data_IF_465750188767
#
_entry.id   IF_465750188767
#
_cell.length_a   1.000
_cell.length_b   1.000
_cell.length_c   1.000
_cell.angle_alpha   90.00
_cell.angle_beta   90.00
_cell.angle_gamma   90.00
#
_symmetry.space_group_name_H-M   'P 1'
#
loop_
_entity.id
_entity.type
_entity.pdbx_description
1 polymer ?
#
# COMPACT_ATOMS: atom_id res chain seq x y z
N UNK A 1 41.49 -22.58 3.34
CA UNK A 1 41.99 -21.10 3.97
C UNK A 1 41.27 -20.22 1.97
N UNK A 2 40.24 -19.65 2.01
CA UNK A 2 39.52 -19.40 1.35
C UNK A 2 40.13 -18.23 0.83
N UNK A 3 40.41 -17.15 0.03
CA UNK A 3 41.29 -16.52 -0.66
C UNK A 3 39.99 -15.61 -0.66
N UNK A 4 40.36 -13.75 0.19
CA UNK A 4 38.78 -12.61 0.35
C UNK A 4 39.07 -11.97 -0.35
N UNK A 5 38.03 -11.72 -1.58
CA UNK A 5 38.03 -11.07 -2.42
C UNK A 5 37.36 -9.67 -2.20
N UNK A 6 38.10 -8.57 -2.05
CA UNK A 6 37.67 -6.81 -1.93
C UNK A 6 38.58 -6.25 -2.80
N UNK A 7 37.66 -5.18 -3.33
CA UNK A 7 37.98 -4.27 -4.88
C UNK A 7 37.75 -2.96 -3.76
N UNK A 8 38.33 -1.67 -4.32
CA UNK A 8 38.18 -0.83 -3.31
C UNK A 8 38.30 0.57 -4.92
N UNK A 9 36.89 1.36 -5.35
CA UNK A 9 37.59 1.91 -6.95
C UNK A 9 37.26 3.37 -6.19
N UNK A 10 37.55 4.02 -6.23
CA UNK A 10 37.23 5.47 -6.30
C UNK A 10 37.04 6.33 -7.08
N UNK A 11 35.66 6.74 -7.06
CA UNK A 11 34.98 7.39 -8.27
C UNK A 11 35.13 9.14 -8.17
N UNK A 12 35.24 9.82 -6.98
CA UNK A 12 35.45 10.91 -6.95
C UNK A 12 36.20 11.53 -5.88
N UNK A 13 36.49 12.65 -5.26
CA UNK A 13 37.34 13.04 -4.07
C UNK A 13 36.05 13.10 -3.28
N UNK A 14 36.55 11.52 -1.78
CA UNK A 14 35.43 11.25 -0.91
C UNK A 14 34.43 10.49 -1.17
N UNK A 15 34.59 9.74 -2.52
CA UNK A 15 33.70 8.87 -2.94
C UNK A 15 34.35 7.35 -3.10
N UNK A 16 33.87 6.18 -2.78
CA UNK A 16 34.46 5.24 -3.42
C UNK A 16 33.40 4.20 -3.05
N UNK A 17 33.71 3.27 -3.71
CA UNK A 17 33.11 1.73 -4.07
C UNK A 17 33.65 0.53 -3.63
N UNK A 18 33.51 0.36 -2.53
CA UNK A 18 33.76 -1.21 -2.12
C UNK A 18 32.90 -2.43 -3.08
N UNK A 19 33.93 -3.27 -3.47
CA UNK A 19 33.55 -4.63 -3.57
C UNK A 19 33.82 -5.76 -2.81
N UNK A 20 32.87 -6.28 -2.43
CA UNK A 20 33.37 -7.31 -1.36
C UNK A 20 32.55 -9.20 -1.75
N UNK A 21 32.89 -10.12 -1.23
CA UNK A 21 32.06 -11.48 -1.12
C UNK A 21 30.71 -10.93 -1.03
N UNK A 22 30.48 -9.92 -0.21
CA UNK A 22 28.93 -10.06 0.45
C UNK A 22 28.20 -8.82 -0.26
N UNK A 23 29.11 -8.47 -1.50
CA UNK A 23 28.38 -6.88 -2.09
C UNK A 23 29.12 -6.13 -2.19
N UNK A 24 28.30 -5.16 -2.97
CA UNK A 24 29.21 -3.42 -3.13
C UNK A 24 28.63 -2.48 -1.80
N UNK A 25 29.73 -1.45 -1.33
CA UNK A 25 29.34 -0.75 -0.62
C UNK A 25 29.53 0.66 -1.23
N UNK A 26 28.76 1.92 -0.91
CA UNK A 26 29.32 3.10 -1.25
C UNK A 26 29.71 3.69 -0.04
N UNK A 27 31.13 4.59 -0.21
CA UNK A 27 31.51 5.30 1.14
C UNK A 27 31.19 6.83 0.24
N UNK A 28 31.05 7.70 1.01
CA UNK A 28 31.06 8.77 1.15
C UNK A 28 31.35 9.95 2.08
N UNK A 29 32.34 10.71 1.84
CA UNK A 29 32.91 11.61 3.28
C UNK A 29 34.86 11.54 2.80
N UNK A 30 35.25 12.62 3.46
CA UNK A 30 36.64 13.13 3.64
C UNK A 30 37.27 12.87 4.86
N UNK A 31 38.68 13.23 4.75
CA UNK A 31 38.79 13.06 6.02
C UNK A 31 38.26 13.29 7.13
N UNK A 32 38.04 12.35 8.40
CA UNK A 32 37.77 12.99 9.19
C UNK A 32 36.42 12.80 9.24
N UNK A 33 35.45 12.58 8.59
CA UNK A 33 34.05 11.92 8.40
C UNK A 33 33.40 11.64 7.33
N UNK A 34 33.37 10.44 7.04
CA UNK A 34 32.88 9.34 6.54
C UNK A 34 31.60 8.25 6.66
N UNK A 35 30.65 8.18 5.68
CA UNK A 35 29.66 7.14 5.27
C UNK A 35 29.34 6.13 4.88
N UNK A 36 29.24 5.01 5.29
CA UNK A 36 29.96 3.92 4.31
C UNK A 36 28.24 3.01 4.57
N UNK A 37 27.73 2.87 3.31
CA UNK A 37 26.42 2.35 2.82
C UNK A 37 26.41 1.22 2.34
N UNK A 38 26.48 0.28 2.95
CA UNK A 38 26.35 -1.63 2.15
C UNK A 38 25.38 -2.76 3.04
N UNK A 39 25.33 -3.55 2.23
CA UNK A 39 24.93 -4.51 2.80
C UNK A 39 24.47 -4.96 4.02
N UNK A 40 24.97 -4.39 5.03
CA UNK A 40 25.26 -4.93 6.37
C UNK A 40 24.98 -3.66 7.40
N UNK A 41 24.47 -3.13 6.29
CA UNK A 41 24.19 -0.92 7.26
C UNK A 41 25.38 -0.22 7.20
N UNK A 42 24.38 0.78 7.90
CA UNK A 42 24.75 2.15 7.48
C UNK A 42 25.88 2.47 8.45
N UNK A 43 27.34 2.76 8.11
CA UNK A 43 28.75 2.93 8.79
C UNK A 43 28.95 4.30 8.94
N UNK A 44 28.47 4.93 10.06
CA UNK A 44 29.45 6.20 10.24
C UNK A 44 30.46 6.19 10.90
N UNK A 45 31.55 6.99 10.22
CA UNK A 45 32.64 7.03 10.87
C UNK A 45 33.06 8.68 11.07
N UNK A 46 32.98 8.68 12.56
CA UNK A 46 33.67 10.74 12.74
C UNK A 46 35.00 10.49 13.12
N UNK A 47 35.96 11.21 12.98
CA UNK A 47 37.09 10.69 13.89
C UNK A 47 38.01 12.37 13.47
N UNK A 48 38.68 12.82 14.41
CA UNK A 48 39.59 14.00 14.66
C UNK A 48 40.84 13.96 13.72
N UNK A 49 40.50 14.24 12.77
CA UNK A 49 41.96 14.38 11.98
C UNK A 49 43.22 14.37 12.45
N UNK A 50 44.19 13.56 11.77
CA UNK A 50 45.55 13.84 12.72
C UNK A 50 45.65 13.60 13.73
N UNK A 51 45.04 12.75 14.68
CA UNK A 51 45.09 12.32 16.04
C UNK A 51 45.06 10.92 15.70
N UNK A 52 44.51 9.89 15.24
CA UNK A 52 44.82 8.81 14.85
C UNK A 52 43.25 8.32 15.69
N UNK A 53 42.37 8.71 16.61
CA UNK A 53 41.32 8.30 16.88
C UNK A 53 40.05 8.71 15.89
N UNK A 54 39.11 7.75 15.86
CA UNK A 54 38.29 7.64 15.08
C UNK A 54 36.98 6.81 15.79
N UNK A 55 35.93 7.10 15.85
CA UNK A 55 34.76 6.60 16.25
C UNK A 55 33.95 6.26 14.82
N UNK A 56 33.78 4.85 15.10
CA UNK A 56 32.72 4.21 14.31
C UNK A 56 31.49 3.65 14.82
N UNK A 57 30.45 4.25 14.25
CA UNK A 57 29.04 4.25 15.07
C UNK A 57 28.47 3.31 13.86
N UNK A 58 28.29 2.11 14.03
CA UNK A 58 27.50 1.08 13.35
C UNK A 58 26.09 1.15 13.46
N UNK A 59 24.90 2.29 12.58
CA UNK A 59 23.99 2.51 13.25
C UNK A 59 23.76 0.75 12.80
N UNK A 60 22.37 0.24 14.14
CA UNK A 60 22.35 -0.96 14.29
C UNK A 60 20.88 -0.97 13.63
N UNK A 61 20.36 -2.17 12.89
CA UNK A 61 19.36 -2.27 12.45
C UNK A 61 18.02 -2.39 13.69
N UNK A 62 17.58 -1.12 14.45
CA UNK A 62 17.08 -1.24 15.15
C UNK A 62 15.57 -0.29 15.26
N UNK A 63 14.67 -0.85 15.26
CA UNK A 63 13.31 -1.14 15.10
C UNK A 63 12.37 0.26 15.31
N UNK A 64 12.66 0.87 13.81
CA UNK A 64 11.27 1.82 13.77
C UNK A 64 10.24 1.74 13.12
N UNK A 65 9.85 0.38 13.92
CA UNK A 65 9.11 -0.78 13.56
C UNK A 65 7.62 -0.44 13.48
N UNK A 66 6.66 0.29 13.55
CA UNK A 66 5.28 0.14 13.38
C UNK A 66 4.67 1.13 12.05
N UNK A 67 5.32 2.63 12.43
CA UNK A 67 4.97 3.90 10.94
C UNK A 67 5.57 3.28 9.75
N UNK A 68 7.17 2.35 9.81
CA UNK A 68 7.82 2.41 8.67
C UNK A 68 7.96 1.05 8.39
N UNK A 69 7.42 0.49 9.14
CA UNK A 69 6.77 -1.84 8.80
C UNK A 69 5.71 -1.15 7.48
N UNK A 70 4.53 -0.89 8.08
CA UNK A 70 3.50 0.12 6.34
C UNK A 70 3.87 0.13 5.12
N UNK A 71 5.29 0.85 5.28
CA UNK A 71 5.83 1.26 3.93
C UNK A 71 6.94 0.46 3.35
N UNK A 72 7.50 -0.44 4.39
CA UNK A 72 8.74 -1.33 4.15
C UNK A 72 8.08 -2.53 4.02
N UNK A 73 6.82 -3.42 3.81
CA UNK A 73 6.33 -4.32 4.00
C UNK A 73 6.01 -4.52 1.77
N UNK A 74 6.00 -3.03 1.52
CA UNK A 74 5.88 -2.97 0.17
C UNK A 74 7.31 -2.70 -0.83
N UNK A 75 8.05 -3.13 -0.71
CA UNK A 75 9.01 -3.20 -2.07
C UNK A 75 9.07 -5.10 -2.38
N UNK A 76 8.99 -4.24 -3.64
CA UNK A 76 8.80 -5.72 -4.64
C UNK A 76 10.52 -6.49 -4.39
N UNK A 77 10.11 -8.01 -4.59
CA UNK A 77 11.36 -9.04 -4.24
C UNK A 77 12.61 -8.50 -5.52
N UNK A 78 13.60 -8.17 -5.24
CA UNK A 78 15.02 -7.98 -5.36
C UNK A 78 14.99 -8.62 -6.72
N UNK A 79 14.55 -8.72 -7.86
CA UNK A 79 15.56 -8.92 -9.00
C UNK A 79 16.26 -7.37 -9.53
N UNK A 80 17.18 -7.19 -8.51
CA UNK A 80 18.32 -6.14 -9.77
C UNK A 80 18.90 -7.12 -10.70
N UNK A 81 18.22 -8.26 -11.54
CA UNK A 81 19.14 -8.55 -12.82
C UNK A 81 17.70 -8.99 -13.78
N UNK A 82 16.44 -7.80 -13.61
CA UNK A 82 16.67 -7.37 -14.99
C UNK A 82 15.47 -5.92 -15.09
N UNK A 83 16.38 -4.85 -15.59
CA UNK A 83 15.13 -3.49 -15.95
C UNK A 83 15.40 -4.42 -16.99
N UNK A 84 13.94 -3.89 -17.99
CA UNK A 84 13.75 -4.02 -19.19
C UNK A 84 14.90 -2.96 -19.95
N UNK A 85 15.54 -3.25 -20.35
CA UNK A 85 16.65 -2.28 -21.49
C UNK A 85 16.34 -2.98 -22.40
N UNK A 86 16.03 -2.14 -23.20
CA UNK A 86 16.05 -2.29 -24.62
C UNK A 86 17.13 -2.74 -25.35
N UNK A 87 17.81 -3.53 -25.73
CA UNK A 87 19.05 -3.83 -26.74
C UNK A 87 19.10 -2.61 -27.71
N UNK A 88 20.50 -2.07 -28.06
CA UNK A 88 20.37 -1.08 -29.01
C UNK A 88 19.65 -1.28 -30.52
N UNK A 89 19.30 -2.99 -30.63
CA UNK A 89 18.73 -3.04 -31.99
C UNK A 89 17.39 -3.29 -31.90
N UNK A 90 16.76 -3.53 -30.60
CA UNK A 90 15.54 -3.40 -30.23
C UNK A 90 14.90 -1.98 -30.61
N UNK A 91 15.86 -0.90 -30.19
CA UNK A 91 15.06 0.37 -30.44
C UNK A 91 14.82 0.81 -31.97
N UNK A 92 15.77 0.11 -32.75
CA UNK A 92 15.65 0.70 -34.06
C UNK A 92 14.09 0.45 -34.57
N UNK A 93 13.93 -0.98 -34.04
CA UNK A 93 12.28 -1.20 -35.09
C UNK A 93 10.77 -1.20 -33.86
N UNK A 94 11.48 -0.57 -32.56
CA UNK A 94 10.01 -0.52 -31.44
C UNK A 94 9.63 1.16 -31.80
N UNK A 95 8.53 1.26 -31.96
CA UNK A 95 7.29 2.23 -32.23
C UNK A 95 7.62 2.72 -30.98
N UNK A 96 7.77 4.54 -31.03
CA UNK A 96 8.22 5.72 -30.07
C UNK A 96 7.48 5.22 -29.17
N UNK A 97 6.19 5.03 -28.98
CA UNK A 97 5.66 4.91 -27.71
C UNK A 97 5.89 3.43 -27.05
N UNK A 98 6.01 2.30 -27.23
CA UNK A 98 6.91 1.53 -26.93
C UNK A 98 7.57 1.49 -26.06
N UNK A 99 8.85 2.70 -26.66
CA UNK A 99 10.48 2.80 -26.53
C UNK A 99 9.79 4.14 -24.59
N UNK A 100 9.02 4.83 -25.01
CA UNK A 100 8.69 5.73 -24.42
C UNK A 100 8.42 4.73 -22.90
N UNK A 101 7.31 4.06 -22.91
CA UNK A 101 6.64 3.06 -21.79
C UNK A 101 7.91 2.29 -21.73
N UNK A 102 8.86 1.65 -21.85
CA UNK A 102 10.29 0.85 -21.28
C UNK A 102 10.99 1.73 -20.56
N UNK A 103 10.94 2.65 -21.24
CA UNK A 103 11.90 4.31 -20.74
C UNK A 103 11.62 4.38 -19.02
N UNK A 104 10.01 4.72 -19.37
CA UNK A 104 8.99 4.64 -18.25
C UNK A 104 8.98 4.05 -17.11
N UNK A 105 8.91 2.65 -17.69
CA UNK A 105 8.93 1.07 -16.70
C UNK A 105 10.65 1.24 -16.15
N UNK A 106 11.85 1.81 -16.87
CA UNK A 106 12.81 1.39 -16.13
C UNK A 106 12.88 2.92 -14.84
N UNK A 107 12.07 3.36 -15.00
CA UNK A 107 12.91 5.20 -14.67
C UNK A 107 11.54 4.88 -13.08
N UNK A 108 10.43 3.72 -12.99
CA UNK A 108 9.89 3.23 -11.79
C UNK A 108 10.85 2.10 -11.38
N UNK A 109 11.09 1.37 -11.84
CA UNK A 109 12.64 0.39 -11.01
C UNK A 109 13.96 1.30 -10.67
N UNK A 110 14.20 2.42 -11.06
CA UNK A 110 14.57 3.38 -10.90
C UNK A 110 14.36 4.36 -9.42
N UNK A 111 13.23 4.07 -8.75
CA UNK A 111 12.36 4.55 -7.96
C UNK A 111 12.51 6.45 -8.13
N UNK A 112 12.70 6.87 -9.98
CA UNK A 112 12.28 7.98 -10.54
C UNK A 112 10.76 8.67 -10.92
N UNK A 113 10.30 8.21 -9.88
CA UNK A 113 8.43 8.54 -10.36
C UNK A 113 8.11 9.61 -11.21
N UNK A 114 8.84 10.82 -10.55
CA UNK A 114 7.99 11.90 -12.41
C UNK A 114 8.60 12.03 -12.98
N UNK A 115 10.22 11.41 -13.22
CA UNK A 115 10.91 11.26 -14.80
C UNK A 115 10.07 10.08 -15.21
N UNK A 116 9.70 8.64 -14.58
CA UNK A 116 8.96 7.49 -15.09
C UNK A 116 7.29 7.98 -15.90
N UNK A 117 6.72 9.44 -14.95
CA UNK A 117 5.33 9.64 -15.33
C UNK A 117 5.15 10.24 -16.25
N UNK A 118 6.68 11.48 -16.70
CA UNK A 118 6.86 12.02 -18.04
C UNK A 118 6.67 11.16 -18.89
N UNK A 119 7.74 10.10 -19.13
CA UNK A 119 8.16 9.02 -20.41
C UNK A 119 6.74 8.38 -20.88
N UNK A 120 5.78 7.84 -19.05
CA UNK A 120 4.67 7.53 -19.59
C UNK A 120 3.83 8.35 -20.13
N UNK A 121 3.54 9.65 -20.06
CA UNK A 121 2.76 10.51 -20.74
C UNK A 121 2.80 10.47 -22.08
N UNK A 122 4.25 9.83 -22.61
CA UNK A 122 4.36 9.88 -24.04
C UNK A 122 3.99 8.44 -25.26
N UNK A 123 3.33 7.45 -24.22
CA UNK A 123 3.01 6.14 -24.10
C UNK A 123 1.43 5.95 -24.11
N UNK A 124 0.92 7.06 -23.68
CA UNK A 124 -0.88 7.11 -23.52
C UNK A 124 -1.79 6.76 -24.87
N UNK A 125 -1.32 6.32 -25.90
CA UNK A 125 -1.50 5.45 -27.30
C UNK A 125 -1.88 3.74 -26.58
N UNK A 126 -0.70 3.47 -25.84
CA UNK A 126 -0.30 2.02 -25.13
C UNK A 126 -1.62 1.86 -24.01
N UNK A 127 -2.74 0.89 -24.01
CA UNK A 127 -3.53 0.78 -23.16
C UNK A 127 -2.79 0.45 -22.01
N UNK A 128 -1.33 -0.35 -21.74
CA UNK A 128 -0.61 -0.37 -20.51
C UNK A 128 0.56 0.40 -20.01
N UNK A 129 0.47 1.82 -21.38
CA UNK A 129 1.06 2.52 -20.97
C UNK A 129 0.12 3.92 -20.26
N UNK A 130 -0.53 3.96 -20.96
CA UNK A 130 -2.06 4.53 -19.94
C UNK A 130 -2.46 4.22 -18.27
N UNK A 131 -2.63 3.10 -18.24
CA UNK A 131 -2.77 2.17 -17.13
C UNK A 131 -1.80 2.79 -16.43
N UNK A 132 -0.41 2.22 -16.53
CA UNK A 132 0.85 2.56 -15.96
C UNK A 132 1.18 4.21 -15.46
N UNK A 133 0.55 5.27 -16.46
CA UNK A 133 0.28 6.59 -16.03
C UNK A 133 -0.55 6.62 -15.31
N UNK A 134 -1.84 6.75 -15.23
CA UNK A 134 -2.81 6.56 -14.56
C UNK A 134 -2.41 5.94 -12.71
N UNK A 135 -1.55 5.14 -12.60
CA UNK A 135 -1.63 4.42 -10.95
C UNK A 135 -0.06 5.03 -10.78
N UNK A 136 0.91 5.72 -11.61
CA UNK A 136 1.66 6.40 -10.89
C UNK A 136 0.94 8.08 -10.55
N UNK A 137 0.53 8.36 -11.41
CA UNK A 137 -0.08 9.86 -11.27
C UNK A 137 -1.15 10.25 -10.01
N UNK A 138 -1.67 8.69 -9.49
CA UNK A 138 -3.09 8.65 -8.53
C UNK A 138 -1.49 8.61 -7.56
N UNK A 139 -0.25 7.92 -7.58
CA UNK A 139 0.37 8.12 -5.90
C UNK A 139 1.13 9.47 -5.90
N UNK A 140 1.49 10.55 -7.15
CA UNK A 140 2.66 11.12 -7.03
C UNK A 140 1.87 12.10 -6.96
N UNK A 141 0.00 12.64 -7.91
CA UNK A 141 -0.05 13.75 -7.72
C UNK A 141 -1.91 13.69 -7.32
N UNK A 142 -2.20 12.60 -7.06
CA UNK A 142 -3.19 12.39 -6.24
C UNK A 142 -4.82 12.14 -7.34
N UNK A 143 -5.82 11.87 -7.10
CA UNK A 143 -7.01 10.74 -7.95
C UNK A 143 -7.31 12.21 -9.08
N UNK A 144 -7.45 13.35 -9.02
CA UNK A 144 -8.19 14.49 -10.08
C UNK A 144 -7.06 14.25 -10.90
N UNK A 145 -5.71 14.39 -10.79
CA UNK A 145 -4.88 13.94 -12.11
C UNK A 145 -4.47 12.59 -12.54
N UNK A 146 -4.88 11.76 -11.96
CA UNK A 146 -4.68 10.20 -12.20
C UNK A 146 -5.67 10.22 -13.05
N UNK A 147 -7.20 10.55 -13.01
CA UNK A 147 -8.35 10.10 -13.74
C UNK A 147 -8.23 10.46 -15.49
N UNK A 148 -7.80 11.26 -15.91
CA UNK A 148 -7.65 11.30 -17.06
C UNK A 148 -6.71 9.90 -17.93
N UNK A 149 -6.04 9.40 -17.46
CA UNK A 149 -4.86 8.76 -17.64
C UNK A 149 -5.90 7.02 -17.55
N UNK A 150 -6.58 7.08 -16.36
CA UNK A 150 -7.19 5.63 -16.16
C UNK A 150 -8.65 5.88 -17.01
N UNK A 151 -9.34 6.70 -17.25
CA UNK A 151 -10.23 7.00 -18.47
C UNK A 151 -9.38 6.28 -19.84
N UNK A 152 -8.24 6.96 -20.33
CA UNK A 152 -7.97 6.47 -21.20
C UNK A 152 -7.47 5.14 -21.75
N UNK A 153 -7.40 4.51 -20.56
CA UNK A 153 -7.06 3.15 -20.37
C UNK A 153 -8.21 2.17 -20.12
N UNK A 154 -9.38 2.91 -19.40
CA UNK A 154 -10.55 2.37 -19.83
C UNK A 154 -10.96 2.21 -21.20
N UNK A 155 -10.87 3.37 -22.28
CA UNK A 155 -11.41 3.48 -23.60
C UNK A 155 -10.75 2.36 -24.21
N UNK A 156 -9.05 2.30 -23.61
CA UNK A 156 -8.73 0.61 -24.26
C UNK A 156 -8.10 -0.21 -24.00
N UNK A 157 -9.33 -0.72 -23.23
CA UNK A 157 -9.30 -1.68 -22.29
C UNK A 157 -9.17 -3.42 -22.74
N UNK A 158 -9.57 -3.33 -23.90
CA UNK A 158 -9.19 -4.64 -24.40
C UNK A 158 -7.76 -5.18 -24.80
N UNK A 159 -7.14 -3.76 -24.42
CA UNK A 159 -5.84 -4.00 -25.24
C UNK A 159 -4.56 -4.17 -23.88
N UNK A 160 -5.08 -4.15 -22.83
CA UNK A 160 -4.63 -4.50 -21.05
C UNK A 160 -4.04 -5.66 -21.03
N UNK A 161 -2.48 -5.85 -20.99
CA UNK A 161 -1.88 -6.38 -20.39
C UNK A 161 -1.21 -7.19 -21.97
N UNK A 162 -1.00 -6.44 -23.45
CA UNK A 162 -0.48 -6.92 -24.26
C UNK A 162 0.58 -6.51 -24.32
N UNK A 163 0.99 -5.27 -23.75
CA UNK A 163 2.29 -4.77 -23.62
C UNK A 163 2.98 -4.97 -22.80
N UNK A 164 2.64 -5.87 -22.00
CA UNK A 164 3.29 -6.17 -20.48
C UNK A 164 3.71 -7.66 -21.03
N UNK A 165 2.21 -8.57 -21.13
CA UNK A 165 3.07 -9.60 -21.55
C UNK A 165 4.30 -9.69 -22.89
N UNK A 166 4.42 -8.97 -23.89
CA UNK A 166 4.94 -8.28 -25.00
C UNK A 166 6.68 -8.29 -23.99
N UNK A 167 6.62 -7.39 -22.96
CA UNK A 167 7.61 -7.76 -22.29
C UNK A 167 8.21 -8.20 -20.96
N UNK A 168 7.50 -9.47 -20.73
CA UNK A 168 7.53 -10.43 -19.54
C UNK A 168 7.32 -9.77 -18.01
N UNK A 169 6.43 -8.40 -18.04
CA UNK A 169 6.08 -7.84 -16.73
C UNK A 169 4.66 -8.00 -16.34
N UNK A 170 4.82 -8.31 -15.24
CA UNK A 170 4.06 -8.09 -14.29
C UNK A 170 3.55 -7.16 -12.76
N UNK A 171 3.35 -6.21 -14.02
CA UNK A 171 3.15 -4.92 -12.81
C UNK A 171 2.15 -4.95 -11.73
N UNK A 172 2.28 -4.69 -10.48
CA UNK A 172 0.97 -4.81 -9.34
C UNK A 172 1.49 -3.84 -8.65
N UNK A 173 0.19 -2.81 -8.25
CA UNK A 173 -0.25 -1.61 -7.43
C UNK A 173 -0.62 -1.97 -6.07
N UNK A 174 -0.71 -1.33 -5.14
CA UNK A 174 -1.46 -1.62 -3.77
C UNK A 174 -2.58 -0.99 -3.50
N UNK A 175 -3.60 -0.99 -3.24
CA UNK A 175 -5.12 -0.63 -2.91
C UNK A 175 -4.84 0.00 -1.15
N UNK A 176 -4.80 0.53 -0.77
CA UNK A 176 -4.85 1.29 0.74
C UNK A 176 -6.75 1.14 1.40
N UNK A 177 -6.69 0.59 2.40
CA UNK A 177 -7.57 0.33 2.96
C UNK A 177 -7.53 1.14 4.73
N UNK A 178 -8.61 1.36 5.18
CA UNK A 178 -8.59 2.08 6.48
C UNK A 178 -7.89 0.78 7.34
N UNK A 179 -7.50 1.65 8.80
CA UNK A 179 -6.59 0.78 9.49
C UNK A 179 -5.88 -0.20 9.52
N UNK A 180 -5.22 0.50 8.56
CA UNK A 180 -3.44 0.03 8.29
C UNK A 180 -3.63 -1.31 7.23
N UNK A 181 -4.79 -1.73 6.58
CA UNK A 181 -4.70 -3.03 5.22
C UNK A 181 -4.55 -2.03 3.89
N UNK A 182 -3.50 -2.75 3.45
CA UNK A 182 -3.03 -2.69 2.11
C UNK A 182 -2.90 -4.00 1.46
N UNK A 183 -3.83 -4.12 -0.01
CA UNK A 183 -3.93 -5.43 -0.65
C UNK A 183 -3.07 -4.70 -1.74
N UNK A 184 -2.40 -5.92 -2.65
CA UNK A 184 -1.77 -5.91 -3.42
C UNK A 184 -3.00 -6.38 -4.81
N UNK A 185 -2.82 -5.29 -6.14
CA UNK A 185 -3.91 -5.85 -6.93
C UNK A 185 -2.37 -5.61 -8.73
N UNK A 186 -3.23 -7.01 -9.45
CA UNK A 186 -2.28 -6.75 -10.82
C UNK A 186 -2.70 -5.87 -11.37
N UNK A 187 -1.68 -4.83 -12.24
CA UNK A 187 -2.13 -3.89 -13.41
C UNK A 187 -2.84 -4.85 -14.81
N UNK A 188 -4.06 -5.25 -14.53
CA UNK A 188 -4.70 -6.11 -15.59
C UNK A 188 -5.83 -5.06 -15.55
N UNK A 189 -7.03 -6.15 -16.46
CA UNK A 189 -8.28 -4.92 -16.37
C UNK A 189 -9.10 -5.12 -15.15
N UNK A 190 -8.79 -6.02 -14.42
CA UNK A 190 -9.61 -5.85 -12.98
C UNK A 190 -9.13 -5.10 -12.19
N UNK A 191 -7.51 -4.84 -11.85
CA UNK A 191 -6.85 -3.64 -11.57
C UNK A 191 -6.83 -1.94 -11.86
N UNK A 192 -7.55 -1.89 -13.21
CA UNK A 192 -7.97 -0.83 -14.08
C UNK A 192 -8.76 -0.40 -13.42
N UNK A 193 -10.06 -1.22 -13.18
CA UNK A 193 -11.39 -1.30 -12.60
C UNK A 193 -11.43 -0.78 -11.08
N UNK A 194 -10.40 -1.57 -10.10
CA UNK A 194 -10.55 -1.24 -8.65
C UNK A 194 -9.57 0.21 -8.67
N UNK A 195 -8.51 0.60 -9.32
CA UNK A 195 -8.05 2.35 -9.25
C UNK A 195 -8.88 3.31 -9.78
N UNK A 196 -9.94 2.95 -10.98
CA UNK A 196 -10.84 3.91 -11.31
C UNK A 196 -11.81 4.05 -10.09
N UNK A 197 -12.38 2.75 -9.54
CA UNK A 197 -12.83 3.27 -8.40
C UNK A 197 -12.51 3.80 -7.19
N UNK A 198 -11.45 3.52 -6.67
CA UNK A 198 -10.65 4.19 -5.83
C UNK A 198 -10.59 5.66 -6.09
N UNK A 199 -10.37 6.11 -7.28
CA UNK A 199 -10.14 7.39 -7.67
C UNK A 199 -11.47 8.12 -7.55
N UNK A 200 -12.41 7.44 -7.76
CA UNK A 200 -13.99 8.00 -7.88
C UNK A 200 -14.15 7.96 -6.20
N UNK A 201 -13.70 7.25 -5.38
CA UNK A 201 -14.43 7.13 -4.27
C UNK A 201 -13.37 8.51 -3.36
N UNK A 202 -12.34 8.67 -4.21
CA UNK A 202 -11.43 9.63 -3.07
C UNK A 202 -11.66 10.69 -4.13
N UNK A 203 -12.36 11.16 -5.45
CA UNK A 203 -12.93 12.44 -5.76
C UNK A 203 -14.70 12.97 -5.33
N UNK A 204 -14.84 11.47 -4.38
CA UNK A 204 -16.45 11.99 -4.05
C UNK A 204 -17.80 10.99 -5.12
N UNK A 205 -16.95 10.91 -5.49
CA UNK A 205 -18.26 10.39 -6.94
C UNK A 205 -18.23 8.64 -6.18
N UNK A 206 -19.01 8.66 -5.58
CA UNK A 206 -19.31 7.04 -4.89
C UNK A 206 -20.00 6.03 -5.56
N UNK A 207 -21.02 6.54 -6.16
CA UNK A 207 -22.04 6.19 -7.58
C UNK A 207 -21.35 5.19 -8.41
N UNK A 208 -20.19 6.22 -9.10
CA UNK A 208 -19.55 5.88 -10.42
C UNK A 208 -18.89 4.40 -9.62
N UNK A 209 -18.14 4.68 -8.83
CA UNK A 209 -17.09 3.61 -7.91
C UNK A 209 -18.11 2.43 -7.66
N UNK A 210 -19.27 2.45 -7.11
CA UNK A 210 -20.13 1.55 -7.09
C UNK A 210 -20.42 0.45 -8.06
N UNK A 211 -20.77 1.41 -9.78
CA UNK A 211 -20.81 0.85 -10.62
C UNK A 211 -19.80 0.10 -10.83
N UNK A 212 -18.34 -0.11 -10.62
CA UNK A 212 -17.00 -0.66 -11.46
C UNK A 212 -17.15 -2.06 -10.73
N UNK A 213 -17.49 -1.76 -9.30
CA UNK A 213 -17.19 -2.74 -8.21
C UNK A 213 -18.61 -3.91 -8.07
N UNK A 214 -19.31 -3.38 -8.10
CA UNK A 214 -20.70 -4.55 -8.47
C UNK A 214 -20.62 -5.27 -10.19
N UNK A 215 -19.74 -4.92 -10.66
CA UNK A 215 -19.81 -5.89 -11.77
C UNK A 215 -18.74 -6.36 -11.58
N UNK A 216 -17.56 -6.08 -10.87
CA UNK A 216 -16.89 -6.86 -10.11
C UNK A 216 -17.09 -7.47 -9.63
N UNK A 217 -17.56 -7.64 -8.36
CA UNK A 217 -18.52 -8.66 -7.02
C UNK A 217 -19.27 -9.41 -8.06
N UNK A 218 -19.95 -9.00 -8.82
CA UNK A 218 -21.27 -10.16 -9.44
C UNK A 218 -20.40 -10.85 -10.52
N UNK A 219 -19.44 -10.49 -11.37
CA UNK A 219 -18.48 -11.49 -11.74
C UNK A 219 -17.85 -13.03 -11.35
N UNK A 220 -17.22 -11.90 -10.52
CA UNK A 220 -16.09 -13.15 -9.55
C UNK A 220 -16.35 -13.14 -7.66
N UNK A 221 -17.32 -13.87 -7.20
CA UNK A 221 -18.24 -13.53 -6.38
C UNK A 221 -17.11 -14.09 -5.31
N UNK A 222 -16.05 -14.84 -5.63
CA UNK A 222 -14.85 -15.54 -4.75
C UNK A 222 -14.27 -14.32 -4.67
N UNK A 223 -13.95 -13.57 -5.62
CA UNK A 223 -12.74 -12.55 -4.68
C UNK A 223 -12.75 -11.47 -3.65
N UNK A 224 -12.00 -11.54 -3.24
CA UNK A 224 -12.20 -11.60 -1.34
C UNK A 224 -11.41 -9.77 -1.76
N UNK A 225 -11.01 -9.40 -2.92
CA UNK A 225 -10.09 -7.85 -2.80
C UNK A 225 -11.44 -7.32 -3.07
N UNK A 226 -12.19 -7.67 -4.53
CA UNK A 226 -13.40 -7.32 -4.95
C UNK A 226 -14.74 -6.35 -3.99
N UNK A 227 -14.64 -8.06 -3.40
CA UNK A 227 -16.02 -7.86 -2.33
C UNK A 227 -15.36 -7.18 -1.31
N UNK A 228 -13.68 -6.70 -0.54
CA UNK A 228 -13.89 -5.59 0.05
C UNK A 228 -13.41 -4.31 -0.58
N UNK A 229 -13.39 -3.75 -1.24
CA UNK A 229 -13.75 -2.50 -1.97
C UNK A 229 -14.96 -1.96 -2.66
N UNK A 230 -16.27 -3.27 -2.62
CA UNK A 230 -17.19 -2.87 -2.91
C UNK A 230 -17.76 -2.77 -1.26
N UNK A 231 -17.51 -3.55 -0.41
CA UNK A 231 -17.99 -3.40 0.99
C UNK A 231 -17.61 -1.66 1.49
N UNK A 232 -16.50 -1.92 1.23
CA UNK A 232 -15.69 -0.17 2.03
C UNK A 232 -16.22 0.83 1.18
N UNK A 233 -16.54 0.82 -0.52
CA UNK A 233 -17.06 1.78 -1.28
C UNK A 233 -18.77 1.94 -0.42
N UNK A 234 -19.96 1.07 -0.39
CA UNK A 234 -20.94 0.77 0.37
C UNK A 234 -21.06 1.39 1.80
N UNK A 235 -20.21 1.33 2.57
CA UNK A 235 -19.81 2.02 4.14
C UNK A 235 -19.09 3.51 3.98
N UNK A 236 -19.29 3.55 2.67
CA UNK A 236 -18.31 5.55 2.36
C UNK A 236 -19.55 6.55 3.02
N UNK A 237 -19.43 7.52 4.15
CA UNK A 237 -20.19 8.37 4.24
C UNK A 237 -20.94 7.94 5.39
N UNK A 238 -22.56 8.11 5.23
CA UNK A 238 -23.16 7.84 5.76
C UNK A 238 -24.31 6.94 5.05
N UNK A 239 -24.37 5.42 5.04
CA UNK A 239 -24.55 4.66 4.05
C UNK A 239 -26.41 4.58 4.44
N UNK A 240 -27.06 4.44 3.66
CA UNK A 240 -28.30 3.87 3.83
C UNK A 240 -28.95 2.26 3.56
N UNK A 241 -30.65 1.96 4.45
CA UNK A 241 -30.82 0.52 4.62
C UNK A 241 -30.66 0.03 3.50
N UNK A 242 -30.36 0.08 1.95
CA UNK A 242 -30.15 -0.92 1.10
C UNK A 242 -28.62 -1.13 1.04
N UNK A 243 -27.33 -0.19 1.42
CA UNK A 243 -26.28 -0.40 1.52
C UNK A 243 -25.82 -1.19 2.95
N UNK A 244 -26.45 -1.43 3.65
CA UNK A 244 -26.57 -1.84 4.77
C UNK A 244 -26.98 -3.88 4.54
N UNK A 245 -28.02 -3.57 3.97
CA UNK A 245 -28.48 -4.82 3.69
C UNK A 245 -27.30 -5.49 2.24
N UNK A 246 -27.16 -4.40 1.65
CA UNK A 246 -25.91 -5.38 0.67
C UNK A 246 -25.05 -5.61 1.11
N UNK A 247 -24.51 -4.98 2.33
CA UNK A 247 -23.14 -4.98 2.95
C UNK A 247 -23.43 -6.61 3.61
N UNK A 248 -24.90 -7.10 3.84
CA UNK A 248 -24.89 -8.07 4.59
C UNK A 248 -25.07 -9.73 3.99
N UNK A 249 -25.21 -9.15 2.68
CA UNK A 249 -25.35 -10.03 1.47
C UNK A 249 -24.17 -10.30 1.11
N UNK A 250 -23.41 -9.79 0.92
CA UNK A 250 -21.67 -9.86 0.81
C UNK A 250 -20.41 -10.65 1.52
N UNK A 251 -21.27 -10.34 2.91
CA UNK A 251 -20.62 -10.61 4.10
C UNK A 251 -21.64 -12.04 4.75
N UNK A 252 -21.97 -12.72 4.49
CA UNK A 252 -22.80 -13.91 4.67
C UNK A 252 -21.26 -14.66 4.79
N UNK A 253 -21.57 -14.94 6.05
CA UNK A 253 -20.44 -16.29 6.79
C UNK A 253 -19.36 -16.21 6.21
N UNK A 254 -18.66 -15.05 7.01
CA UNK A 254 -16.88 -14.58 6.54
C UNK A 254 -16.46 -15.55 8.27
N UNK A 255 -15.64 -16.48 7.71
CA UNK A 255 -14.73 -17.13 8.62
C UNK A 255 -13.54 -15.52 9.30
N UNK A 256 -13.14 -15.93 10.38
CA UNK A 256 -11.65 -14.44 10.23
C UNK A 256 -10.60 -15.04 10.76
N UNK A 257 -9.54 -14.89 9.47
CA UNK A 257 -8.58 -16.04 9.04
C UNK A 257 -8.18 -14.68 8.64
N UNK A 258 -8.10 -13.85 7.88
CA UNK A 258 -7.17 -13.25 7.49
C UNK A 258 -7.62 -11.23 8.04
N UNK A 259 -6.57 -10.25 8.29
CA UNK A 259 -7.26 -9.26 8.32
C UNK A 259 -8.19 -8.59 7.31
N UNK A 260 -8.42 -8.87 6.41
CA UNK A 260 -9.60 -9.00 5.05
C UNK A 260 -10.93 -8.93 5.81
N UNK A 261 -10.82 -10.33 6.02
CA UNK A 261 -12.14 -11.03 6.76
C UNK A 261 -12.36 -9.99 8.40
N UNK A 262 -11.15 -10.04 9.57
CA UNK A 262 -11.66 -9.12 10.22
C UNK A 262 -12.13 -7.59 9.73
N UNK A 263 -11.24 -6.99 8.83
CA UNK A 263 -11.66 -5.56 8.25
C UNK A 263 -13.94 -5.78 7.96
N UNK A 264 -13.86 -6.95 6.98
CA UNK A 264 -15.27 -6.88 6.65
C UNK A 264 -16.54 -7.55 7.58
N UNK A 265 -15.85 -8.18 8.72
CA UNK A 265 -16.68 -8.37 10.20
C UNK A 265 -17.07 -6.71 10.80
N UNK A 266 -16.12 -6.28 10.66
CA UNK A 266 -16.12 -4.33 11.57
C UNK A 266 -17.17 -4.24 10.08
N UNK A 267 -17.04 -3.73 9.16
CA UNK A 267 -18.18 -3.67 8.07
C UNK A 267 -19.38 -3.99 8.61
N UNK A 268 -19.77 -5.21 8.36
CA UNK A 268 -20.98 -6.01 8.86
C UNK A 268 -21.19 -5.68 10.23
N UNK A 269 -20.68 -5.42 11.26
CA UNK A 269 -21.30 -4.88 12.22
C UNK A 269 -21.96 -3.68 12.49
N UNK A 270 -21.39 -2.71 12.01
CA UNK A 270 -21.92 -1.40 11.21
C UNK A 270 -22.84 -1.89 10.94
N UNK A 271 -23.68 -2.77 9.73
CA UNK A 271 -24.56 -2.66 8.93
C UNK A 271 -25.16 -3.30 9.70
N UNK A 272 -24.81 -4.37 10.58
CA UNK A 272 -26.33 -5.09 11.64
C UNK A 272 -26.57 -3.55 12.27
N UNK A 273 -25.62 -2.39 13.12
CA UNK A 273 -25.72 -1.79 13.92
C UNK A 273 -26.90 -0.71 12.81
N UNK A 274 -26.66 -0.37 12.20
CA UNK A 274 -27.42 0.61 10.97
C UNK A 274 -28.86 0.18 11.02
N UNK A 275 -28.54 -1.14 11.03
CA UNK A 275 -30.04 -1.34 11.09
C UNK A 275 -31.07 -1.89 12.43
N UNK A 276 -30.45 -1.17 13.44
CA UNK A 276 -30.93 -1.71 14.77
C UNK A 276 -30.67 -3.10 14.65
N UNK A 277 -30.22 -3.81 14.34
CA UNK A 277 -29.81 -5.41 14.73
C UNK A 277 -28.40 -5.45 15.77
N UNK A 278 -28.59 -4.51 17.10
CA UNK A 278 -27.66 -4.21 17.82
C UNK A 278 -26.68 -5.76 18.44
N UNK A 279 -27.89 -6.70 18.97
CA UNK A 279 -27.47 -8.41 19.46
C UNK A 279 -26.35 -8.66 17.88
N UNK A 280 -27.02 -9.10 17.35
CA UNK A 280 -26.07 -9.78 16.07
C UNK A 280 -25.30 -8.88 15.44
N UNK A 281 -24.92 -7.68 15.51
CA UNK A 281 -23.29 -6.57 16.01
C UNK A 281 -22.70 -6.77 16.81
N UNK A 282 -23.21 -7.12 18.19
CA UNK A 282 -22.52 -7.43 19.49
C UNK A 282 -21.72 -8.90 19.06
N UNK A 283 -22.39 -9.77 18.44
CA UNK A 283 -21.99 -11.22 18.37
C UNK A 283 -21.07 -10.81 16.78
N UNK A 284 -20.94 -10.42 16.04
CA UNK A 284 -20.44 -10.29 15.23
C UNK A 284 -18.71 -9.55 15.63
N UNK A 285 -18.83 -8.49 16.51
CA UNK A 285 -17.69 -7.57 17.09
C UNK A 285 -16.85 -8.27 17.87
N UNK A 286 -17.78 -9.59 18.17
CA UNK A 286 -16.90 -10.59 19.19
C UNK A 286 -16.50 -11.78 18.73
N UNK A 287 -16.83 -11.93 17.64
CA UNK A 287 -16.22 -13.10 16.94
C UNK A 287 -14.91 -11.97 15.85
N UNK A 288 -14.82 -11.00 15.64
CA UNK A 288 -13.59 -10.19 15.16
C UNK A 288 -12.62 -9.69 15.99
N UNK A 289 -13.01 -9.85 16.99
CA UNK A 289 -12.31 -9.48 17.96
C UNK A 289 -11.50 -11.10 18.62
N UNK A 290 -11.90 -12.24 18.39
CA UNK A 290 -11.03 -13.37 18.83
C UNK A 290 -9.61 -13.60 18.55
N UNK A 291 -9.55 -13.08 16.82
CA UNK A 291 -8.50 -13.27 16.56
C UNK A 291 -7.47 -11.97 16.37
N UNK A 292 -6.17 -12.18 17.33
CA UNK A 292 -5.61 -11.12 17.69
C UNK A 292 -3.96 -11.15 16.30
N UNK A 293 -3.91 -12.28 16.55
CA UNK A 293 -2.67 -12.41 15.25
C UNK A 293 -2.72 -12.08 14.23
N UNK A 294 -1.26 -11.19 13.73
CA UNK A 294 -1.45 -10.76 12.39
C UNK A 294 -2.35 -9.46 11.85
N UNK A 295 -2.97 -9.13 13.07
CA UNK A 295 -3.81 -8.01 12.68
C UNK A 295 -3.28 -6.37 13.07
N UNK A 296 -3.59 -5.57 12.44
CA UNK A 296 -3.33 -3.87 12.33
C UNK A 296 -3.75 -3.51 14.00
N UNK A 297 -2.49 -2.80 14.63
CA UNK A 297 -3.40 -2.69 16.02
C UNK A 297 -4.18 -1.64 15.76
N UNK A 298 -4.30 -0.75 14.92
CA UNK A 298 -5.48 0.34 14.44
C UNK A 298 -6.72 -0.42 13.71
N UNK A 299 -6.93 -1.71 13.52
CA UNK A 299 -7.97 -2.45 13.40
C UNK A 299 -8.77 -2.55 14.51
N UNK A 300 -7.66 -3.41 15.30
CA UNK A 300 -7.97 -3.71 16.97
C UNK A 300 -8.71 -2.56 17.67
N UNK A 301 -7.74 -1.47 17.25
CA UNK A 301 -8.83 -0.29 18.49
C UNK A 301 -9.91 0.39 17.38
N UNK A 302 -10.21 -0.19 16.37
CA UNK A 302 -11.11 0.38 15.73
C UNK A 302 -12.19 -0.61 16.20
N UNK A 303 -12.06 -1.97 16.01
CA UNK A 303 -13.25 -3.01 16.82
C UNK A 303 -13.30 -2.92 17.90
N UNK A 304 -13.05 -2.33 19.03
CA UNK A 304 -12.90 -2.12 20.38
C UNK A 304 -13.93 -0.73 20.31
N UNK A 305 -13.59 0.33 19.41
CA UNK A 305 -13.92 1.35 19.57
C UNK A 305 -15.47 1.30 19.19
N UNK A 306 -15.76 0.44 17.73
CA UNK A 306 -17.12 0.50 17.49
C UNK A 306 -17.94 -0.51 18.38
N UNK A 307 -17.14 -1.42 19.23
CA UNK A 307 -17.80 -2.07 20.20
C UNK A 307 -18.50 -1.16 21.18
N UNK A 308 -17.78 -0.49 21.62
CA UNK A 308 -17.81 0.84 22.67
C UNK A 308 -18.88 1.39 22.37
N UNK A 309 -19.12 2.44 21.18
CA UNK A 309 -20.46 2.65 20.61
C UNK A 309 -21.21 2.13 20.76
N UNK A 310 -21.40 0.55 20.17
CA UNK A 310 -22.59 -0.17 20.70
C UNK A 310 -22.80 -0.24 21.72
N UNK A 311 -22.39 -0.96 22.71
CA UNK A 311 -22.46 -0.54 24.29
C UNK A 311 -23.15 0.36 24.54
N UNK A 312 -23.11 1.62 24.35
CA UNK A 312 -23.10 2.93 24.45
C UNK A 312 -25.46 3.03 23.68
N UNK A 313 -25.35 2.65 22.31
CA UNK A 313 -26.75 2.29 21.55
C UNK A 313 -27.70 1.11 22.37
N UNK A 314 -26.92 0.52 23.46
CA UNK A 314 -27.66 -0.89 23.75
C UNK A 314 -27.89 -0.63 25.63
N UNK A 315 -27.12 0.46 25.80
CA UNK A 315 -28.00 0.99 26.89
C UNK A 315 -26.77 0.49 28.58
N UNK A 316 -25.45 0.20 27.77
CA UNK A 316 -24.67 -0.51 28.85
C UNK A 316 -23.10 0.42 29.25
N UNK A 317 -23.13 1.36 29.79
CA UNK A 317 -22.32 2.19 29.50
C UNK A 317 -20.96 1.37 30.58
N UNK A 318 -21.02 0.99 31.40
CA UNK A 318 -19.58 0.23 32.24
C UNK A 318 -18.87 -0.65 31.09
N UNK A 319 -19.58 -1.12 30.10
CA UNK A 319 -19.29 -2.19 29.22
C UNK A 319 -18.58 -1.21 28.24
N UNK A 320 -19.14 -0.10 27.76
CA UNK A 320 -18.68 0.88 26.93
C UNK A 320 -17.25 1.37 27.46
N UNK A 321 -17.81 2.40 28.99
CA UNK A 321 -16.56 2.41 29.38
C UNK A 321 -14.95 1.53 29.24
N UNK A 322 -15.15 0.28 29.67
CA UNK A 322 -14.29 -0.79 29.78
C UNK A 322 -13.39 -1.25 28.39
N UNK A 323 -14.55 -0.85 27.32
CA UNK A 323 -13.27 -1.04 25.84
C UNK A 323 -12.68 0.37 25.11
N UNK A 324 -13.31 1.41 25.57
CA UNK A 324 -12.69 2.91 25.94
C UNK A 324 -11.54 3.01 26.81
N UNK A 325 -11.32 2.59 28.01
CA UNK A 325 -10.02 2.39 28.74
C UNK A 325 -8.87 1.62 28.21
N UNK A 326 -9.66 0.54 27.11
CA UNK A 326 -8.42 -0.16 27.18
C UNK A 326 -7.75 0.54 25.43
N UNK A 327 -8.53 0.85 24.95
CA UNK A 327 -8.06 2.44 23.77
C UNK A 327 -7.02 3.02 24.19
N UNK A 328 -7.71 3.72 25.18
CA UNK A 328 -7.51 4.49 25.85
C UNK A 328 -5.55 4.36 26.88
N UNK A 329 -5.30 3.17 27.14
CA UNK A 329 -4.45 2.74 27.52
C UNK A 329 -3.10 2.43 27.21
N UNK A 330 -3.57 2.03 25.18
CA UNK A 330 -2.77 1.84 24.35
C UNK A 330 -2.46 3.37 23.55
N UNK A 331 -3.40 3.85 23.43
CA UNK A 331 -3.54 4.94 22.40
C UNK A 331 -4.08 6.08 23.35
N UNK A 332 -3.61 6.89 23.68
CA UNK A 332 -4.84 7.93 24.26
C UNK A 332 -5.22 8.99 23.58
N UNK A 333 -4.39 9.29 22.37
CA UNK A 333 -5.19 10.22 21.09
C UNK A 333 -6.23 9.94 20.33
N UNK A 334 -6.54 8.29 20.27
CA UNK A 334 -7.13 7.71 19.34
C UNK A 334 -9.25 8.37 19.57
N UNK A 335 -9.35 8.98 17.96
CA UNK A 335 -10.20 9.62 18.34
C UNK A 335 -10.78 11.02 19.37
N UNK A 336 -12.07 10.43 19.86
CA UNK A 336 -12.72 11.03 20.65
C UNK A 336 -12.76 9.83 21.92
N UNK A 337 -11.79 9.19 22.49
CA UNK A 337 -11.70 8.29 23.28
C UNK A 337 -11.20 9.21 24.75
N UNK A 338 -10.77 9.97 24.35
CA UNK A 338 -10.00 10.70 25.92
C UNK A 338 -11.62 11.53 26.68
N UNK A 339 -12.22 12.32 25.13
CA UNK A 339 -13.72 12.94 25.59
C UNK A 339 -14.20 12.23 25.88
N UNK A 340 -14.52 10.51 25.73
CA UNK A 340 -15.74 9.84 26.32
C UNK A 340 -15.88 9.49 27.54
N UNK A 341 -14.32 9.24 27.86
CA UNK A 341 -13.60 9.04 29.30
C UNK A 341 -14.17 10.38 30.23
N UNK A 342 -14.22 11.28 29.87
CA UNK A 342 -13.93 12.42 30.74
C UNK A 342 -12.34 13.24 31.29
N UNK A 343 -11.96 12.43 30.22
CA UNK A 343 -10.10 13.07 30.36
C UNK A 343 -9.20 14.06 29.82
N UNK A 344 -10.63 14.91 29.11
CA UNK A 344 -9.85 16.17 27.78
C UNK A 344 -9.69 17.09 28.77
#
# INVERSE_FOLDING_TARGET
MGFRFFRRIKLAPGVHVNFSKSGASLSLGSRGGKITFGPRGTRITTGIPGTGLYHTTVLPKRRASEEKKVLAAFSPPSSAASAPTLGFFQRLFTPPQEIAFVEGMRELVLGREEKALAKLQESLSLPDGALTAGLVALRLKGAKEALPYLERALQLQEGIGKTFAKYGIHPNFTLLFPYGIALTAPADQKGLLLALAQVYEDLGKVAEALTFLEHLANNQPQDELARLCLVHALMHGTPGEEAYRRVLQLTAFLPNETPVHTLLLLYRARALKGLGLLEAAKETLTQALRRKKDRPSELMKALRYERALLYEDMGNPRQARKELEKIYAEDPAYADVAARLGLS
#
